data_IF_689273320564
#
_entry.id   IF_689273320564
#
_cell.length_a   1.000
_cell.length_b   1.000
_cell.length_c   1.000
_cell.angle_alpha   90.00
_cell.angle_beta   90.00
_cell.angle_gamma   90.00
#
_symmetry.space_group_name_H-M   'P 1'
#
loop_
_entity.id
_entity.type
_entity.pdbx_description
1 polymer ?
#
# COMPACT_ATOMS: atom_id res chain seq x y z
N UNK A 1 -12.02 19.68 -57.22
CA UNK A 1 -12.34 20.07 -55.44
C UNK A 1 -13.41 20.52 -55.27
N UNK A 2 -14.39 19.34 -55.14
CA UNK A 2 -15.94 19.79 -55.02
C UNK A 2 -15.48 20.00 -53.11
N UNK A 3 -16.56 20.80 -52.94
CA UNK A 3 -16.85 21.13 -51.10
C UNK A 3 -17.06 19.81 -50.35
N UNK A 4 -17.38 18.58 -50.98
CA UNK A 4 -17.95 17.34 -50.76
C UNK A 4 -16.26 16.73 -50.24
N UNK A 5 -15.41 17.04 -50.76
CA UNK A 5 -13.88 16.21 -50.73
C UNK A 5 -13.79 16.52 -49.03
N UNK A 6 -13.90 18.46 -48.77
CA UNK A 6 -13.31 18.51 -47.76
C UNK A 6 -13.98 18.20 -46.44
N UNK A 7 -15.37 17.88 -46.62
CA UNK A 7 -16.26 17.52 -45.69
C UNK A 7 -15.62 15.70 -44.99
N UNK A 8 -14.97 15.00 -46.44
CA UNK A 8 -14.69 14.10 -46.02
C UNK A 8 -13.73 13.92 -45.03
N UNK A 9 -12.49 14.84 -45.72
CA UNK A 9 -11.31 15.07 -44.91
C UNK A 9 -11.58 15.03 -43.44
N UNK A 10 -12.30 15.95 -42.99
CA UNK A 10 -12.67 16.65 -41.74
C UNK A 10 -13.18 15.35 -40.91
N UNK A 11 -14.28 14.63 -41.39
CA UNK A 11 -14.62 13.54 -40.99
C UNK A 11 -13.75 12.44 -40.56
N UNK A 12 -12.98 11.64 -41.68
CA UNK A 12 -11.93 11.08 -41.25
C UNK A 12 -10.83 11.87 -40.12
N UNK A 13 -9.97 13.71 -39.94
CA UNK A 13 -9.55 13.62 -38.85
C UNK A 13 -10.11 13.86 -37.56
N UNK A 14 -11.55 14.05 -37.76
CA UNK A 14 -12.35 14.34 -36.18
C UNK A 14 -12.32 12.96 -35.25
N UNK A 15 -12.36 11.64 -36.54
CA UNK A 15 -12.12 10.18 -35.89
C UNK A 15 -11.21 9.61 -35.05
N UNK A 16 -10.22 9.88 -36.50
CA UNK A 16 -8.54 9.76 -35.83
C UNK A 16 -8.21 10.48 -34.02
N UNK A 17 -8.64 12.05 -34.25
CA UNK A 17 -7.99 12.38 -33.13
C UNK A 17 -8.95 12.10 -32.17
N UNK A 18 -10.50 11.50 -31.95
CA UNK A 18 -10.67 11.09 -30.88
C UNK A 18 -10.76 9.56 -30.28
N UNK A 19 -9.87 8.81 -31.72
CA UNK A 19 -9.19 7.83 -31.09
C UNK A 19 -7.60 7.89 -30.51
N UNK A 20 -7.02 8.34 -30.67
CA UNK A 20 -5.68 9.25 -30.30
C UNK A 20 -6.09 9.30 -28.93
N UNK A 21 -6.57 10.29 -28.43
CA UNK A 21 -6.62 11.12 -27.51
C UNK A 21 -7.42 9.90 -26.30
N UNK A 22 -8.28 8.68 -26.55
CA UNK A 22 -8.91 8.00 -25.49
C UNK A 22 -7.49 6.90 -25.10
N UNK A 23 -6.62 6.87 -25.90
CA UNK A 23 -5.34 5.76 -25.90
C UNK A 23 -5.00 6.46 -25.44
N UNK A 24 -4.26 7.41 -25.47
CA UNK A 24 -3.35 8.65 -24.72
C UNK A 24 -3.78 8.69 -23.15
N UNK A 25 -5.21 8.95 -22.64
CA UNK A 25 -5.34 9.39 -21.68
C UNK A 25 -5.78 7.64 -20.65
N UNK A 26 -6.01 6.23 -20.92
CA UNK A 26 -5.75 5.47 -20.76
C UNK A 26 -4.51 5.07 -19.80
N UNK A 27 -3.85 5.22 -20.79
CA UNK A 27 -1.67 5.01 -20.68
C UNK A 27 -1.67 6.05 -19.26
N UNK A 28 -1.83 7.25 -19.33
CA UNK A 28 -1.53 7.44 -17.71
C UNK A 28 -2.23 7.56 -16.85
N UNK A 29 -3.81 7.17 -16.74
CA UNK A 29 -4.44 6.63 -15.57
C UNK A 29 -3.84 5.73 -15.28
N UNK A 30 -3.08 4.60 -16.03
CA UNK A 30 -2.55 2.94 -15.44
C UNK A 30 -1.17 3.64 -14.77
N UNK A 31 -0.77 4.79 -14.99
CA UNK A 31 0.77 5.17 -14.60
C UNK A 31 0.46 5.63 -12.90
N UNK A 32 -0.21 6.57 -13.08
CA UNK A 32 -0.15 6.96 -11.45
C UNK A 32 -0.70 6.53 -10.61
N UNK A 33 -1.88 5.00 -11.11
CA UNK A 33 -1.79 4.02 -9.89
C UNK A 33 -1.26 3.31 -9.66
N UNK A 34 -0.10 2.70 -10.29
CA UNK A 34 0.93 2.14 -10.09
C UNK A 34 2.03 2.47 -9.20
N UNK A 35 2.27 4.06 -9.42
CA UNK A 35 3.37 4.80 -8.66
C UNK A 35 2.93 5.10 -7.06
N UNK A 36 1.08 4.94 -6.90
CA UNK A 36 0.82 5.19 -5.51
C UNK A 36 1.14 4.01 -4.80
N UNK A 37 0.76 2.85 -5.64
CA UNK A 37 0.68 1.53 -5.22
C UNK A 37 1.84 0.70 -4.71
N UNK A 38 2.61 1.71 -4.90
CA UNK A 38 4.69 1.38 -4.85
C UNK A 38 5.20 1.81 -3.60
N UNK A 39 4.65 3.05 -3.39
CA UNK A 39 4.76 4.14 -2.41
C UNK A 39 4.06 3.77 -0.79
N UNK A 40 2.81 3.08 -1.24
CA UNK A 40 2.24 2.56 0.03
C UNK A 40 2.70 1.40 0.51
N UNK A 41 3.42 0.27 -0.47
CA UNK A 41 4.08 -0.60 0.10
C UNK A 41 5.25 -0.39 0.64
N UNK A 42 6.02 0.37 0.19
CA UNK A 42 7.23 1.17 0.92
C UNK A 42 6.65 1.18 2.08
N UNK A 43 5.70 2.67 2.26
CA UNK A 43 6.04 2.90 3.58
C UNK A 43 5.46 2.02 4.61
N UNK A 44 4.77 0.77 4.40
CA UNK A 44 4.60 -0.61 5.11
C UNK A 44 5.62 -1.59 5.42
N UNK A 45 6.57 -1.51 4.71
CA UNK A 45 7.68 -2.38 4.80
C UNK A 45 8.24 -1.56 5.77
N UNK A 46 8.60 0.11 5.58
CA UNK A 46 9.26 0.85 6.07
C UNK A 46 8.66 0.53 7.81
N UNK A 47 7.29 0.83 8.37
CA UNK A 47 6.68 0.45 9.58
C UNK A 47 6.78 -0.96 10.17
N UNK A 48 7.29 -2.15 9.29
CA UNK A 48 7.13 -3.42 9.68
C UNK A 48 8.66 -3.32 10.20
N UNK A 49 9.66 -3.06 9.80
CA UNK A 49 10.98 -2.99 10.02
C UNK A 49 11.23 -2.07 11.26
N UNK A 50 10.53 -0.76 11.38
CA UNK A 50 10.83 -0.87 12.49
C UNK A 50 10.07 -1.14 13.68
N UNK A 51 8.86 -1.93 13.26
CA UNK A 51 8.01 -2.65 14.74
C UNK A 51 9.15 -3.79 14.90
N UNK A 52 9.61 -4.11 14.02
CA UNK A 52 10.81 -5.71 14.51
C UNK A 52 11.71 -4.90 15.20
N UNK A 53 12.36 -3.45 14.36
CA UNK A 53 13.08 -3.18 15.37
C UNK A 53 13.22 -2.87 17.00
N UNK A 54 11.90 -2.11 17.18
CA UNK A 54 11.22 -1.88 18.51
C UNK A 54 10.98 -3.29 19.07
N UNK A 55 10.22 -4.11 18.46
CA UNK A 55 10.31 -5.30 19.75
C UNK A 55 11.62 -6.33 19.93
N UNK A 56 12.80 -5.79 18.94
CA UNK A 56 14.07 -6.16 19.43
C UNK A 56 14.69 -5.41 20.78
N UNK A 57 14.67 -4.27 20.97
CA UNK A 57 14.32 -3.36 22.22
C UNK A 57 13.74 -3.66 23.62
N UNK A 58 12.64 -3.85 22.83
CA UNK A 58 11.63 -4.02 23.72
C UNK A 58 10.94 -5.83 23.28
N UNK A 59 11.21 -6.49 25.26
CA UNK A 59 10.85 -7.65 25.06
C UNK A 59 9.52 -7.81 24.49
N UNK A 60 8.46 -7.08 24.97
CA UNK A 60 6.85 -7.53 24.35
C UNK A 60 6.46 -5.72 24.08
N UNK A 61 5.55 -6.30 23.13
CA UNK A 61 4.96 -4.56 22.79
C UNK A 61 3.31 -4.93 22.67
N UNK A 62 2.48 -3.63 23.03
CA UNK A 62 1.12 -3.60 22.80
C UNK A 62 0.78 -2.79 21.61
N UNK A 63 -0.56 -3.00 21.37
CA UNK A 63 -0.57 -2.27 19.89
C UNK A 63 -0.45 -0.72 20.38
N UNK A 64 -0.91 -0.01 21.73
CA UNK A 64 -0.97 1.71 21.73
C UNK A 64 0.76 1.93 21.56
N UNK A 65 1.55 1.34 22.06
CA UNK A 65 2.88 1.49 21.91
C UNK A 65 3.57 1.56 20.74
N UNK A 66 2.59 0.81 19.53
CA UNK A 66 2.65 0.79 18.09
C UNK A 66 2.13 1.90 17.12
N UNK A 67 1.21 2.18 17.71
CA UNK A 67 0.53 3.31 17.27
C UNK A 67 0.94 4.30 17.65
N UNK A 68 1.46 4.81 18.62
CA UNK A 68 2.45 6.21 19.10
C UNK A 68 3.65 6.35 18.56
N UNK A 69 4.55 5.25 18.06
CA UNK A 69 5.95 4.81 17.86
C UNK A 69 5.52 5.22 16.47
N UNK A 70 4.61 4.60 15.48
CA UNK A 70 4.45 4.92 13.98
C UNK A 70 3.38 5.91 13.66
N UNK A 71 2.86 7.11 14.99
CA UNK A 71 1.64 8.29 15.03
C UNK A 71 0.64 7.74 13.73
N UNK A 72 0.54 6.57 13.86
CA UNK A 72 -0.97 5.74 13.42
C UNK A 72 -1.96 5.39 14.07
N UNK A 73 -2.75 5.24 13.68
CA UNK A 73 -4.25 5.05 14.44
C UNK A 73 -4.28 3.80 14.82
N UNK A 74 -4.63 3.36 16.04
CA UNK A 74 -4.65 1.56 16.55
C UNK A 74 -4.95 0.64 15.39
N UNK A 75 -6.09 1.25 14.50
CA UNK A 75 -6.63 0.38 13.74
C UNK A 75 -5.50 -0.25 12.67
N UNK A 76 -4.71 0.54 12.62
CA UNK A 76 -3.64 0.80 11.58
C UNK A 76 -2.29 -0.33 12.36
N UNK A 77 -2.14 0.05 13.28
CA UNK A 77 -1.37 -0.46 14.29
C UNK A 77 -1.61 -2.27 13.98
N UNK A 78 -3.01 -2.47 14.53
CA UNK A 78 -3.44 -3.78 14.67
C UNK A 78 -3.37 -4.33 13.51
N UNK A 79 -4.08 -3.94 12.07
CA UNK A 79 -3.45 -4.09 11.05
C UNK A 79 -1.80 -4.56 10.75
N UNK A 80 -1.29 -4.16 10.93
CA UNK A 80 0.44 -4.03 11.25
C UNK A 80 0.74 -5.14 11.89
N UNK A 81 0.35 -5.70 13.35
CA UNK A 81 0.69 -6.93 14.18
C UNK A 81 0.07 -7.94 13.81
N UNK A 82 -1.43 -7.66 12.87
CA UNK A 82 -2.02 -9.14 12.34
C UNK A 82 -0.81 -9.37 10.75
N UNK A 83 -0.24 -8.51 10.47
CA UNK A 83 0.36 -8.82 9.03
C UNK A 83 1.42 -9.26 9.87
N UNK A 84 2.20 -9.07 10.50
CA UNK A 84 3.50 -10.30 11.43
C UNK A 84 3.19 -10.90 11.99
N UNK A 85 1.93 -10.83 12.81
CA UNK A 85 1.58 -12.62 13.28
C UNK A 85 1.15 -13.58 11.99
N UNK A 86 0.27 -13.23 11.18
CA UNK A 86 0.35 -14.08 9.99
C UNK A 86 1.88 -14.07 9.24
N UNK A 87 3.16 -13.62 8.99
CA UNK A 87 3.82 -13.70 8.70
C UNK A 87 4.79 -14.56 9.40
N UNK A 88 4.42 -14.96 10.71
CA UNK A 88 5.32 -15.76 11.52
C UNK A 88 6.18 -15.03 12.64
N UNK A 89 6.26 -13.97 12.25
CA UNK A 89 7.32 -12.92 12.78
C UNK A 89 7.11 -12.44 14.53
N UNK A 90 6.07 -12.28 14.76
CA UNK A 90 5.56 -11.79 16.30
C UNK A 90 4.47 -12.67 16.27
N UNK A 91 4.16 -13.48 17.69
CA UNK A 91 3.09 -13.83 18.58
C UNK A 91 2.22 -12.96 19.30
N UNK A 92 1.33 -13.39 19.31
CA UNK A 92 -0.04 -12.60 20.03
C UNK A 92 0.09 -13.54 21.64
N UNK A 93 -0.23 -12.43 22.57
CA UNK A 93 -0.03 -12.94 23.69
C UNK A 93 -1.41 -12.21 24.22
N UNK A 94 -2.37 -12.80 25.59
CA UNK A 94 -3.14 -12.09 26.30
C UNK A 94 -4.89 -12.58 25.57
N UNK A 95 -5.66 -12.21 26.21
CA UNK A 95 -7.29 -11.98 26.36
C UNK A 95 -7.35 -10.64 25.44
N UNK A 96 -7.91 -10.65 24.44
CA UNK A 96 -8.41 -9.38 23.40
C UNK A 96 -8.65 -8.39 24.21
N UNK A 97 -7.79 -6.85 24.31
CA UNK A 97 -7.97 -5.35 25.24
C UNK A 97 -7.00 -5.30 25.58
N UNK A 98 -7.03 -4.65 26.70
CA UNK A 98 -6.28 -3.83 27.57
C UNK A 98 -4.41 -4.82 27.91
N UNK A 99 -4.71 -6.18 28.23
CA UNK A 99 -3.73 -7.27 28.40
C UNK A 99 -3.08 -8.38 27.27
N UNK A 100 -3.49 -7.37 26.11
CA UNK A 100 -2.87 -8.12 24.78
C UNK A 100 -1.71 -7.45 24.01
N UNK A 101 -0.42 -8.29 24.45
CA UNK A 101 0.80 -7.67 23.77
C UNK A 101 1.22 -8.60 22.96
N UNK A 102 2.26 -8.50 22.39
CA UNK A 102 2.89 -9.22 20.98
C UNK A 102 4.62 -9.51 21.74
N UNK A 103 4.84 -10.33 21.19
CA UNK A 103 6.44 -10.58 21.30
C UNK A 103 7.14 -11.27 20.08
N UNK A 104 8.47 -11.03 19.92
CA UNK A 104 9.14 -11.90 18.62
C UNK A 104 8.83 -13.47 18.99
N UNK A 105 8.52 -13.75 17.68
CA UNK A 105 8.56 -15.37 17.64
C UNK A 105 9.86 -15.66 17.09
N UNK A 106 10.81 -16.04 18.16
CA UNK A 106 11.78 -16.76 18.36
C UNK A 106 12.11 -17.89 16.85
N UNK A 107 12.34 -17.21 15.56
CA UNK A 107 12.31 -18.72 14.80
C UNK A 107 13.98 -19.11 15.09
N UNK A 108 13.93 -20.28 15.28
CA UNK A 108 15.36 -20.78 15.96
C UNK A 108 16.25 -20.38 14.16
N UNK A 109 17.11 -19.94 15.13
CA UNK A 109 18.43 -19.92 13.75
C UNK A 109 18.85 -21.15 13.29
N UNK A 110 18.68 -21.18 11.92
CA UNK A 110 19.10 -22.55 10.97
C UNK A 110 20.60 -22.94 12.30
#
# INVERSE_FOLDING_TARGET
>A
MSYLDYIVVGIVGFVLGVLCTRAFFAIKKKVELKRSQGFVRQKREEAKDFIMAFLKANEEITVEDVSESLKTPEEAAVNLLYDLEKEGRVMRHGKRGKDEFYTLKDVPAP
#
